data_IF_583798742801
#
_entry.id   IF_583798742801
#
_cell.length_a   1.000
_cell.length_b   1.000
_cell.length_c   1.000
_cell.angle_alpha   90.00
_cell.angle_beta   90.00
_cell.angle_gamma   90.00
#
_symmetry.space_group_name_H-M   'P 1'
#
loop_
_entity.id
_entity.type
_entity.pdbx_description
1 polymer ?
#
# COMPACT_ATOMS: atom_id res chain seq x y z
N UNK A 1 34.46 2.07 19.81
CA UNK A 1 33.14 2.11 19.56
C UNK A 1 32.13 1.63 20.77
N UNK A 2 31.39 2.62 21.54
CA UNK A 2 30.25 1.76 22.15
C UNK A 2 29.18 1.26 22.32
N UNK A 3 28.89 0.33 23.17
CA UNK A 3 27.91 -0.54 23.07
C UNK A 3 27.16 -0.22 22.22
N UNK A 4 26.32 1.16 21.88
CA UNK A 4 25.14 1.90 21.62
C UNK A 4 25.10 1.55 20.53
N UNK A 5 26.66 1.98 19.82
CA UNK A 5 26.90 2.10 18.43
C UNK A 5 26.25 0.70 17.99
N UNK A 6 26.74 -0.69 18.54
CA UNK A 6 26.35 -1.86 17.92
C UNK A 6 25.21 -2.11 17.86
N UNK A 7 24.34 -1.81 18.94
CA UNK A 7 22.66 -1.76 18.87
C UNK A 7 21.80 -1.12 17.68
N UNK A 8 22.21 0.14 17.74
CA UNK A 8 22.06 1.12 16.32
C UNK A 8 22.00 -0.50 15.10
N UNK A 9 23.52 -0.24 15.11
CA UNK A 9 23.38 -1.31 13.46
C UNK A 9 22.79 -2.37 13.31
N UNK A 10 22.80 -3.10 14.03
CA UNK A 10 21.89 -4.02 14.78
C UNK A 10 20.57 -4.39 14.02
N UNK A 11 19.90 -2.87 14.89
CA UNK A 11 18.30 -2.69 14.32
C UNK A 11 18.41 -2.68 12.05
N UNK A 12 19.61 -1.64 12.04
CA UNK A 12 19.50 -1.30 11.39
C UNK A 12 19.64 -2.68 9.89
N UNK A 13 19.96 -3.45 10.37
CA UNK A 13 20.59 -5.03 9.49
C UNK A 13 19.29 -5.42 9.49
N UNK A 14 18.46 -5.65 10.85
CA UNK A 14 17.22 -6.15 10.86
C UNK A 14 16.02 -5.82 9.87
N UNK A 15 15.80 -4.79 9.79
CA UNK A 15 15.58 -3.78 8.82
C UNK A 15 15.26 -3.80 7.52
N UNK A 16 16.82 -4.13 7.25
CA UNK A 16 16.97 -4.17 5.66
C UNK A 16 16.82 -5.75 5.55
N UNK A 17 16.52 -6.84 6.07
CA UNK A 17 16.56 -8.28 5.99
C UNK A 17 14.82 -8.32 5.85
N UNK A 18 13.96 -7.34 6.99
CA UNK A 18 12.84 -7.54 6.97
C UNK A 18 12.36 -6.55 5.24
N UNK A 19 13.25 -5.75 4.66
CA UNK A 19 12.42 -5.22 3.69
C UNK A 19 12.70 -5.74 2.74
N UNK A 20 14.08 -6.53 2.34
CA UNK A 20 13.98 -7.46 1.56
C UNK A 20 13.22 -8.18 1.28
N UNK A 21 12.74 -8.76 2.67
CA UNK A 21 11.64 -10.07 2.18
C UNK A 21 10.11 -9.35 1.64
N UNK A 22 9.81 -8.20 2.40
CA UNK A 22 8.50 -7.11 1.58
C UNK A 22 9.15 -7.19 0.40
N UNK A 23 9.78 -6.84 -0.15
CA UNK A 23 9.83 -6.63 -1.27
C UNK A 23 9.88 -8.10 -2.52
N UNK A 24 10.09 -8.97 -1.32
CA UNK A 24 9.95 -9.97 -2.25
C UNK A 24 8.49 -10.82 -2.58
N UNK A 25 7.59 -10.40 -2.12
CA UNK A 25 6.36 -10.39 -2.04
C UNK A 25 5.22 -9.18 -2.50
N UNK A 26 5.99 -8.19 -2.08
CA UNK A 26 5.26 -6.56 -2.36
C UNK A 26 6.03 -5.71 -3.46
N UNK A 27 6.70 -6.63 -4.37
CA UNK A 27 7.48 -5.63 -5.33
C UNK A 27 7.17 -3.68 -5.95
N UNK A 28 6.27 -3.84 -6.27
CA UNK A 28 5.28 -2.73 -6.61
C UNK A 28 5.06 -1.77 -5.32
N UNK A 29 5.07 -2.12 -3.77
CA UNK A 29 4.34 -1.28 -2.75
C UNK A 29 5.55 -0.51 -2.27
N UNK A 30 5.84 0.07 -1.80
CA UNK A 30 6.21 0.67 -0.51
C UNK A 30 6.51 0.25 0.62
N UNK A 31 7.46 -0.68 1.36
CA UNK A 31 8.04 -1.48 1.99
C UNK A 31 7.27 -0.96 3.28
N UNK A 32 7.38 0.42 3.72
CA UNK A 32 6.81 1.29 4.92
C UNK A 32 5.66 1.12 5.12
N UNK A 33 4.68 0.99 3.72
CA UNK A 33 3.17 0.83 3.96
C UNK A 33 2.81 -0.91 4.70
N UNK A 34 3.69 -1.41 3.84
CA UNK A 34 3.68 -3.09 4.48
C UNK A 34 3.84 -3.14 5.93
N UNK A 35 4.65 -2.64 6.41
CA UNK A 35 5.35 -2.38 8.07
C UNK A 35 3.85 -2.03 8.48
N UNK A 36 3.30 -0.84 8.54
CA UNK A 36 2.24 0.20 8.92
C UNK A 36 1.29 -0.81 9.25
N UNK A 37 1.13 -1.53 8.21
CA UNK A 37 -0.34 -2.36 7.75
C UNK A 37 -0.26 -3.62 8.70
N UNK A 38 1.24 -4.30 8.99
CA UNK A 38 1.15 -5.17 9.95
C UNK A 38 1.25 -4.84 11.14
N UNK A 39 1.61 -3.44 11.95
CA UNK A 39 1.21 -2.68 13.04
C UNK A 39 0.08 -2.42 13.41
N UNK A 40 -0.88 -1.97 11.91
CA UNK A 40 -2.17 -2.18 12.06
C UNK A 40 -3.16 -3.44 12.45
N UNK A 41 -3.03 -4.15 11.41
CA UNK A 41 -3.35 -5.74 12.17
C UNK A 41 -3.34 -6.27 13.29
N UNK A 42 -1.95 -6.14 13.84
CA UNK A 42 -1.87 -6.62 15.06
C UNK A 42 -2.40 -5.37 16.40
N UNK A 43 -2.85 -4.43 15.98
CA UNK A 43 -3.70 -3.50 17.17
C UNK A 43 -5.21 -3.60 16.70
N UNK A 44 -5.43 -4.45 15.92
CA UNK A 44 -7.06 -4.63 15.48
C UNK A 44 -7.76 -3.47 15.20
N UNK A 45 -6.73 -2.54 14.74
CA UNK A 45 -7.53 -1.40 13.86
C UNK A 45 -8.31 -1.48 12.56
N UNK A 46 -9.16 -0.81 11.79
CA UNK A 46 -9.74 -1.10 11.02
C UNK A 46 -9.84 0.68 10.43
N UNK A 47 -8.32 0.75 9.53
CA UNK A 47 -8.15 1.79 9.32
C UNK A 47 -8.83 2.10 7.85
N UNK A 48 -8.93 3.65 7.30
CA UNK A 48 -9.66 3.50 6.48
C UNK A 48 -8.58 4.50 5.59
N UNK A 49 -7.87 4.03 4.45
CA UNK A 49 -7.25 4.48 3.83
C UNK A 49 -7.40 5.14 2.72
N UNK A 50 -7.04 6.74 2.44
CA UNK A 50 -6.99 7.44 0.76
C UNK A 50 -5.95 6.92 0.03
N UNK A 51 -6.42 6.12 -1.10
CA UNK A 51 -5.99 5.47 -1.94
C UNK A 51 -5.33 6.70 -3.47
N UNK A 52 -4.67 7.20 -3.63
CA UNK A 52 -4.17 7.77 -5.04
C UNK A 52 -3.09 6.84 -5.62
N UNK A 53 -4.11 6.94 -7.23
CA UNK A 53 -3.41 6.11 -8.13
C UNK A 53 -3.28 6.94 -9.52
N UNK A 54 -2.20 6.83 -9.77
CA UNK A 54 -1.90 7.74 -11.22
C UNK A 54 -2.04 6.77 -12.44
N UNK A 55 -2.99 6.66 -13.18
CA UNK A 55 -3.51 6.14 -14.08
C UNK A 55 -2.88 6.43 -16.08
N UNK A 56 -2.99 5.94 -16.37
CA UNK A 56 -2.58 6.09 -18.38
C UNK A 56 -3.86 7.07 -18.63
N UNK A 57 -3.18 7.92 -19.62
CA UNK A 57 -3.98 8.88 -20.29
C UNK A 57 -5.11 7.67 -21.10
N UNK A 58 -6.29 8.28 -21.74
CA UNK A 58 -7.20 7.71 -22.53
C UNK A 58 -7.94 6.34 -22.03
N UNK A 59 -7.88 6.17 -21.05
CA UNK A 59 -8.30 4.69 -20.33
C UNK A 59 -10.14 5.07 -20.06
N UNK A 60 -10.76 3.74 -20.17
CA UNK A 60 -12.16 3.94 -20.08
C UNK A 60 -12.63 4.04 -18.14
N UNK A 61 -12.54 5.49 -18.12
CA UNK A 61 -12.58 6.26 -16.30
C UNK A 61 -13.94 5.08 -15.43
N UNK A 62 -15.14 5.22 -16.60
CA UNK A 62 -16.26 3.90 -16.46
C UNK A 62 -15.90 2.92 -15.96
N UNK A 63 -15.55 1.96 -16.73
CA UNK A 63 -15.49 0.71 -16.83
C UNK A 63 -14.11 0.49 -15.17
N UNK A 64 -13.21 0.88 -15.24
CA UNK A 64 -12.42 1.40 -13.83
C UNK A 64 -13.16 1.31 -12.85
N UNK A 65 -14.49 2.30 -12.84
CA UNK A 65 -15.24 3.22 -11.69
C UNK A 65 -16.14 1.90 -11.23
N UNK A 66 -17.18 1.19 -12.36
CA UNK A 66 -17.32 -0.21 -12.35
C UNK A 66 -16.63 -1.05 -11.16
N UNK A 67 -15.36 -0.98 -12.27
CA UNK A 67 -14.58 -2.31 -11.17
C UNK A 67 -14.11 -2.05 -9.74
N UNK A 68 -13.96 -0.77 -9.39
CA UNK A 68 -13.71 -0.30 -8.13
C UNK A 68 -14.64 -0.29 -7.23
N UNK A 69 -15.74 -0.21 -7.77
CA UNK A 69 -16.90 -0.07 -7.04
C UNK A 69 -17.56 -1.75 -6.65
N UNK A 70 -16.85 -2.38 -7.45
CA UNK A 70 -17.63 -4.16 -7.24
C UNK A 70 -16.31 -4.69 -6.19
N UNK A 71 -15.48 -3.77 -6.30
CA UNK A 71 -14.44 -4.82 -5.49
C UNK A 71 -14.68 -4.48 -4.20
N UNK A 72 -14.86 -2.63 -3.84
CA UNK A 72 -14.53 -2.14 -2.71
C UNK A 72 -15.96 -1.24 -1.92
N UNK A 73 -16.86 -1.44 -2.82
CA UNK A 73 -17.92 -1.06 -2.48
C UNK A 73 -17.88 0.65 -2.57
N UNK A 74 -17.27 1.24 -3.03
CA UNK A 74 -16.54 2.76 -2.63
C UNK A 74 -16.26 3.48 -4.33
N UNK A 75 -17.18 4.66 -3.92
CA UNK A 75 -17.09 5.20 -5.63
C UNK A 75 -16.12 5.46 -5.47
N UNK A 76 -14.85 5.86 -6.95
CA UNK A 76 -13.75 6.62 -6.55
C UNK A 76 -14.37 7.89 -7.15
N UNK A 77 -13.41 8.80 -6.97
CA UNK A 77 -13.29 10.26 -8.01
C UNK A 77 -12.14 10.24 -8.50
N UNK A 78 -12.45 10.41 -10.05
CA UNK A 78 -11.36 10.73 -10.85
C UNK A 78 -11.12 12.32 -10.92
N UNK A 79 -9.89 12.52 -11.59
CA UNK A 79 -9.33 13.97 -11.75
C UNK A 79 -8.43 13.99 -12.98
N UNK A 80 -7.64 15.32 -13.25
CA UNK A 80 -6.48 15.10 -14.22
C UNK A 80 -7.46 14.83 -15.56
N UNK A 81 -8.30 14.80 -16.15
CA UNK A 81 -8.86 14.26 -17.16
C UNK A 81 -8.95 12.95 -16.95
N UNK A 82 -9.18 11.86 -15.86
CA UNK A 82 -9.25 10.64 -15.89
C UNK A 82 -7.67 9.79 -14.97
N UNK A 83 -6.79 10.71 -15.32
CA UNK A 83 -5.47 10.34 -14.86
C UNK A 83 -4.94 9.82 -13.89
N UNK A 84 -5.73 10.61 -13.27
CA UNK A 84 -5.77 10.54 -11.74
C UNK A 84 -7.09 10.09 -11.03
N UNK A 85 -7.14 8.70 -9.81
CA UNK A 85 -8.00 8.45 -9.14
C UNK A 85 -7.57 8.26 -7.70
N UNK A 86 -8.96 8.68 -6.83
CA UNK A 86 -8.85 9.02 -5.56
C UNK A 86 -10.07 7.66 -4.95
N UNK A 87 -9.77 6.82 -4.02
CA UNK A 87 -10.53 6.00 -3.77
C UNK A 87 -10.47 5.85 -2.12
N UNK A 88 -11.45 5.74 -1.04
CA UNK A 88 -10.83 5.36 0.36
C UNK A 88 -11.88 4.33 0.42
N UNK A 89 -10.67 3.54 1.48
CA UNK A 89 -11.08 2.04 1.57
C UNK A 89 -10.43 1.66 2.79
N UNK A 90 -10.59 0.43 3.57
CA UNK A 90 -10.00 0.00 4.40
C UNK A 90 -8.87 -0.49 3.22
N UNK A 91 -7.36 -1.26 3.63
CA UNK A 91 -6.43 -1.71 2.95
C UNK A 91 -5.82 -2.76 4.40
N UNK A 92 -5.95 -3.44 3.25
CA UNK A 92 -5.69 -4.51 4.38
C UNK A 92 -4.31 -5.41 3.45
N UNK A 93 -3.58 -6.04 3.86
CA UNK A 93 -2.39 -6.98 3.49
C UNK A 93 -2.79 -7.61 2.03
N UNK A 94 -3.70 -8.53 2.14
CA UNK A 94 -4.61 -9.09 1.48
C UNK A 94 -5.14 -8.58 -0.03
N UNK A 95 -5.48 -7.45 -0.07
CA UNK A 95 -6.16 -6.43 -0.67
C UNK A 95 -4.93 -5.91 -1.41
N UNK A 96 -3.91 -5.82 -0.55
CA UNK A 96 -2.41 -5.11 -1.35
C UNK A 96 -1.68 -5.66 -2.49
N UNK A 97 -1.39 -7.23 -1.72
CA UNK A 97 -1.31 -8.27 -2.47
C UNK A 97 -1.55 -8.36 -3.94
N UNK A 98 -3.38 -8.80 -4.07
CA UNK A 98 -3.77 -8.66 -5.25
C UNK A 98 -3.70 -6.85 -6.09
N UNK A 99 -3.50 -6.12 -5.44
CA UNK A 99 -2.64 -4.81 -6.34
C UNK A 99 -1.28 -4.68 -6.81
N UNK A 100 -0.63 -5.45 -5.66
CA UNK A 100 0.91 -5.99 -5.76
C UNK A 100 0.63 -6.75 -7.47
N UNK A 101 0.45 -7.99 -7.70
CA UNK A 101 0.32 -8.90 -8.81
C UNK A 101 -0.37 -8.18 -10.01
#
# INVERSE_FOLDING_TARGET
MSNQENGVKEVVKEFTEADNAIKTVFSKVDPLLVVRLIFDEKANRENIYTLEMILKPDQDTEQIRERVISVTGMAPGFYLKGTKMIVSHNIDLNLLKRIND
#
